data_IF_871505533132
#
_entry.id   IF_871505533132
#
_cell.length_a   1.000
_cell.length_b   1.000
_cell.length_c   1.000
_cell.angle_alpha   90.00
_cell.angle_beta   90.00
_cell.angle_gamma   90.00
#
_symmetry.space_group_name_H-M   'P 1'
#
loop_
_entity.id
_entity.type
_entity.pdbx_description
1 polymer ?
#
# COMPACT_ATOMS: atom_id res chain seq x y z
N UNK A 1 -12.54 -4.63 -17.95
CA UNK A 1 -13.60 -4.64 -19.01
C UNK A 1 -14.91 -4.15 -17.85
N UNK A 2 -15.27 -3.30 -17.88
CA UNK A 2 -16.52 -3.31 -17.14
C UNK A 2 -17.21 -3.89 -17.55
N UNK A 3 -18.17 -5.68 -17.26
CA UNK A 3 -19.08 -6.28 -17.21
C UNK A 3 -20.51 -6.67 -18.04
N UNK A 4 -20.62 -5.11 -16.65
CA UNK A 4 -21.87 -4.90 -16.98
C UNK A 4 -22.50 -4.10 -18.27
N UNK A 5 -23.32 -4.46 -18.97
CA UNK A 5 -23.97 -4.05 -19.94
C UNK A 5 -25.35 -3.74 -19.62
N UNK A 6 -25.48 -2.90 -18.29
CA UNK A 6 -26.94 -2.18 -17.56
C UNK A 6 -26.72 -1.09 -18.07
N UNK A 7 -27.47 -0.48 -18.60
CA UNK A 7 -27.83 0.60 -19.50
C UNK A 7 -27.65 1.94 -18.56
N UNK A 8 -28.27 1.70 -17.57
CA UNK A 8 -28.42 2.72 -16.30
C UNK A 8 -26.88 2.95 -15.25
N UNK A 9 -26.16 1.94 -15.31
CA UNK A 9 -24.82 2.35 -14.76
C UNK A 9 -23.91 2.92 -15.27
N UNK A 10 -23.10 3.67 -15.36
CA UNK A 10 -22.12 4.73 -15.62
C UNK A 10 -20.86 4.18 -16.20
N UNK A 11 -20.14 4.10 -16.92
CA UNK A 11 -19.18 4.39 -17.52
C UNK A 11 -18.08 4.91 -16.21
N UNK A 12 -17.06 4.15 -15.53
CA UNK A 12 -16.60 5.21 -14.56
C UNK A 12 -14.88 5.52 -15.15
N UNK A 13 -14.36 6.45 -15.42
CA UNK A 13 -12.87 6.75 -16.09
C UNK A 13 -12.14 7.40 -14.85
N UNK A 14 -11.17 6.65 -13.98
CA UNK A 14 -10.57 7.31 -12.56
C UNK A 14 -9.04 7.30 -13.54
N UNK A 15 -8.40 8.45 -12.78
CA UNK A 15 -6.94 8.92 -13.00
C UNK A 15 -6.55 9.29 -12.02
N UNK A 16 -5.34 8.86 -11.71
CA UNK A 16 -4.63 9.69 -10.23
C UNK A 16 -3.42 10.16 -10.67
N UNK A 17 -3.72 11.80 -10.70
CA UNK A 17 -2.66 12.85 -10.72
C UNK A 17 -1.60 13.16 -10.41
N UNK A 18 -0.55 12.38 -9.52
CA UNK A 18 0.26 13.18 -8.61
C UNK A 18 1.60 14.18 -8.37
N UNK A 19 1.46 14.71 -10.03
CA UNK A 19 2.16 15.34 -10.52
C UNK A 19 2.00 15.98 -11.65
N UNK A 20 2.30 17.93 -11.42
CA UNK A 20 1.96 18.45 -12.08
C UNK A 20 1.64 18.19 -13.98
N UNK A 21 0.78 18.50 -14.56
CA UNK A 21 1.05 17.96 -16.24
C UNK A 21 -0.21 19.11 -17.32
N UNK A 22 0.33 20.10 -17.90
CA UNK A 22 -0.06 20.39 -18.28
C UNK A 22 -1.52 20.13 -19.60
N UNK A 23 -0.90 18.85 -19.93
CA UNK A 23 -0.97 18.34 -21.00
C UNK A 23 -2.44 17.46 -20.54
N UNK A 24 -2.77 16.69 -19.48
CA UNK A 24 -3.35 16.31 -18.53
C UNK A 24 -5.02 16.15 -18.99
N UNK A 25 -5.64 17.19 -18.56
CA UNK A 25 -7.43 17.41 -19.68
C UNK A 25 -7.38 16.59 -20.92
N UNK A 26 -6.39 17.39 -21.58
CA UNK A 26 -6.08 17.19 -23.39
C UNK A 26 -6.34 15.60 -23.28
N UNK A 27 -5.64 15.00 -22.72
CA UNK A 27 -5.42 13.29 -22.94
C UNK A 27 -6.38 12.75 -21.94
N UNK A 28 -6.56 13.18 -20.89
CA UNK A 28 -7.91 12.41 -20.23
C UNK A 28 -9.10 12.57 -21.27
N UNK A 29 -9.62 13.71 -21.48
CA UNK A 29 -10.60 13.88 -22.26
C UNK A 29 -10.55 13.10 -23.39
N UNK A 30 -9.71 13.42 -24.13
CA UNK A 30 -9.53 12.54 -25.94
C UNK A 30 -9.50 11.10 -25.65
N UNK A 31 -8.79 10.38 -24.61
CA UNK A 31 -9.16 8.51 -24.41
C UNK A 31 -10.28 8.60 -24.07
N UNK A 32 -11.03 9.26 -23.49
CA UNK A 32 -13.01 9.10 -22.95
C UNK A 32 -13.17 8.68 -24.22
N UNK A 33 -13.39 10.41 -24.72
CA UNK A 33 -14.27 10.23 -26.27
C UNK A 33 -13.87 9.24 -27.13
N UNK A 34 -12.15 8.64 -27.34
CA UNK A 34 -11.71 7.85 -27.89
C UNK A 34 -12.09 6.48 -27.83
N UNK A 35 -12.28 5.99 -26.64
CA UNK A 35 -12.91 4.69 -25.82
C UNK A 35 -14.18 4.81 -25.81
N UNK A 36 -15.21 5.94 -25.46
CA UNK A 36 -16.94 5.79 -25.97
C UNK A 36 -16.78 5.98 -27.45
N UNK A 37 -16.49 6.49 -28.47
CA UNK A 37 -16.18 6.22 -29.77
C UNK A 37 -16.28 4.75 -30.77
N UNK A 38 -15.17 4.37 -29.73
CA UNK A 38 -14.90 2.82 -30.36
C UNK A 38 -15.66 1.54 -29.64
N UNK A 39 -16.94 2.01 -28.75
CA UNK A 39 -17.39 0.28 -28.32
C UNK A 39 -18.65 1.40 -28.79
N UNK A 40 -19.59 -0.03 -29.02
CA UNK A 40 -21.49 0.25 -28.54
C UNK A 40 -22.20 -0.04 -27.74
N UNK A 41 -21.58 0.61 -26.76
CA UNK A 41 -21.85 0.82 -25.33
C UNK A 41 -22.55 2.09 -25.31
N UNK A 42 -23.95 1.68 -24.72
CA UNK A 42 -24.71 3.65 -24.68
C UNK A 42 -24.91 3.74 -23.52
N UNK A 43 -24.21 3.33 -22.31
CA UNK A 43 -24.19 3.55 -20.88
C UNK A 43 -23.41 5.59 -20.94
N UNK A 44 -24.42 6.12 -19.96
CA UNK A 44 -23.36 7.07 -19.59
C UNK A 44 -22.30 7.15 -19.07
N UNK A 45 -21.45 8.23 -18.90
CA UNK A 45 -20.20 7.85 -18.35
C UNK A 45 -20.23 8.93 -17.25
N UNK A 46 -18.74 9.06 -16.35
CA UNK A 46 -18.39 9.75 -15.21
C UNK A 46 -16.68 10.19 -15.74
N UNK A 47 -16.26 10.89 -15.14
CA UNK A 47 -14.78 10.96 -14.78
C UNK A 47 -14.63 11.07 -13.80
N UNK A 48 -13.68 10.69 -13.19
CA UNK A 48 -12.97 10.66 -11.62
C UNK A 48 -11.48 11.01 -11.74
N UNK A 49 -11.14 12.52 -11.11
CA UNK A 49 -9.75 12.44 -10.91
C UNK A 49 -8.74 12.96 -9.44
N UNK A 50 -7.99 12.15 -9.03
CA UNK A 50 -7.64 11.52 -7.68
C UNK A 50 -6.15 12.65 -7.84
N UNK A 51 -6.12 13.93 -6.90
CA UNK A 51 -5.52 14.78 -6.92
C UNK A 51 -4.74 14.55 -5.49
N UNK A 52 -3.79 14.37 -4.93
CA UNK A 52 -2.66 14.60 -3.83
C UNK A 52 -3.49 15.98 -3.22
N UNK A 53 -3.06 17.09 -3.55
CA UNK A 53 -3.51 18.56 -3.30
C UNK A 53 -3.81 19.17 -4.63
N UNK A 54 -4.79 20.73 -4.18
CA UNK A 54 -5.29 21.23 -5.77
C UNK A 54 -3.97 22.10 -5.75
N UNK A 55 -2.98 22.16 -5.44
CA UNK A 55 -1.52 22.72 -6.16
C UNK A 55 -0.95 22.25 -7.08
N UNK A 56 -1.49 20.53 -7.24
CA UNK A 56 -0.85 19.39 -8.49
C UNK A 56 -1.41 19.80 -9.65
N UNK A 57 -3.07 20.51 -9.67
CA UNK A 57 -4.10 20.45 -10.82
C UNK A 57 -3.32 21.39 -11.73
N UNK A 58 -3.43 21.50 -12.79
CA UNK A 58 -2.72 22.47 -13.92
C UNK A 58 -3.74 23.60 -13.57
N UNK A 59 -3.24 24.70 -13.98
CA UNK A 59 -4.79 25.65 -14.72
C UNK A 59 -5.01 26.19 -15.47
N UNK A 60 -4.78 25.28 -16.74
CA UNK A 60 -4.78 25.12 -17.98
C UNK A 60 -6.55 24.04 -18.25
N UNK A 61 -7.29 24.92 -17.17
CA UNK A 61 -9.31 24.05 -17.22
C UNK A 61 -9.86 24.60 -18.08
N UNK A 62 -9.41 25.61 -19.04
CA UNK A 62 -9.95 26.44 -20.12
C UNK A 62 -10.78 25.81 -21.29
N UNK A 63 -10.74 25.38 -21.82
CA UNK A 63 -10.97 24.55 -23.07
C UNK A 63 -11.43 22.98 -22.35
N UNK A 64 -12.06 23.09 -21.49
CA UNK A 64 -12.55 21.75 -20.73
C UNK A 64 -13.34 22.11 -19.25
N UNK A 65 -14.00 23.31 -19.38
CA UNK A 65 -14.37 24.17 -18.47
C UNK A 65 -15.69 23.72 -18.06
N UNK A 66 -16.43 23.65 -18.95
CA UNK A 66 -18.10 23.20 -18.97
C UNK A 66 -18.19 21.41 -18.65
N UNK A 67 -17.07 20.81 -19.01
CA UNK A 67 -17.09 19.35 -18.33
C UNK A 67 -16.41 19.60 -17.04
N UNK A 68 -15.75 20.15 -16.80
CA UNK A 68 -14.76 20.28 -15.23
C UNK A 68 -16.16 21.00 -13.73
N UNK A 69 -17.03 21.77 -14.51
CA UNK A 69 -17.70 22.51 -13.81
C UNK A 69 -19.27 21.95 -13.61
N UNK A 70 -19.52 20.58 -14.44
CA UNK A 70 -20.22 20.19 -14.71
C UNK A 70 -20.42 18.87 -13.40
N UNK A 71 -21.80 18.20 -13.10
CA UNK A 71 -21.44 16.58 -12.09
C UNK A 71 -20.79 15.62 -13.50
N UNK A 72 -20.10 15.67 -14.27
CA UNK A 72 -19.84 14.97 -15.55
C UNK A 72 -18.44 14.58 -14.94
N UNK A 73 -17.91 15.12 -14.15
CA UNK A 73 -16.49 15.09 -13.85
C UNK A 73 -16.41 15.39 -12.36
N UNK A 74 -15.44 14.32 -11.31
CA UNK A 74 -15.20 14.97 -10.31
C UNK A 74 -13.52 15.11 -9.73
N UNK A 75 -13.36 16.00 -9.40
CA UNK A 75 -11.95 16.42 -9.10
C UNK A 75 -12.25 15.79 -7.55
N UNK A 76 -11.30 14.87 -6.81
CA UNK A 76 -10.70 14.61 -5.74
C UNK A 76 -9.37 14.69 -5.40
N UNK A 77 -9.69 16.02 -4.20
CA UNK A 77 -8.37 16.19 -3.35
C UNK A 77 -7.86 15.16 -1.88
N UNK A 78 -6.94 14.51 -2.18
CA UNK A 78 -6.91 13.71 -1.05
C UNK A 78 -6.25 14.26 0.46
N UNK A 79 -6.12 15.65 0.14
CA UNK A 79 -5.78 16.18 1.58
C UNK A 79 -7.32 16.75 2.27
N UNK A 80 -8.14 17.23 1.22
CA UNK A 80 -9.70 17.77 1.32
C UNK A 80 -10.50 16.41 2.18
N UNK A 81 -10.04 15.02 1.96
CA UNK A 81 -10.81 13.70 2.23
C UNK A 81 -11.53 13.88 4.27
N UNK A 82 -10.57 14.56 4.66
CA UNK A 82 -11.01 14.44 6.23
C UNK A 82 -12.54 15.25 6.54
N UNK A 83 -12.76 16.24 5.87
CA UNK A 83 -14.08 16.86 6.00
C UNK A 83 -15.36 15.78 5.32
N UNK A 84 -14.73 14.47 4.61
CA UNK A 84 -15.97 13.62 4.08
C UNK A 84 -16.41 12.64 5.04
N UNK A 85 -17.69 12.67 5.31
CA UNK A 85 -18.47 11.41 6.38
C UNK A 85 -17.73 10.31 6.02
N UNK A 86 -17.32 9.54 6.34
CA UNK A 86 -16.75 8.29 6.05
C UNK A 86 -17.76 7.37 6.18
N UNK A 87 -18.47 7.11 5.32
CA UNK A 87 -19.44 6.30 4.97
C UNK A 87 -19.33 5.25 4.77
N UNK A 88 -18.14 5.01 3.89
CA UNK A 88 -17.47 3.79 2.72
C UNK A 88 -16.06 3.83 3.37
N UNK A 89 -16.01 2.56 3.20
CA UNK A 89 -14.49 1.85 4.06
C UNK A 89 -13.66 1.85 2.87
N UNK A 90 -13.57 1.79 1.63
CA UNK A 90 -12.47 2.31 0.75
C UNK A 90 -12.18 3.74 1.32
N UNK A 91 -12.66 5.12 1.50
CA UNK A 91 -12.93 6.03 1.83
C UNK A 91 -12.23 6.35 2.82
N UNK A 92 -12.44 5.56 3.85
CA UNK A 92 -11.69 6.03 5.42
C UNK A 92 -10.07 5.27 5.21
N UNK A 93 -10.00 4.27 4.44
CA UNK A 93 -8.52 3.91 3.97
C UNK A 93 -7.66 4.61 3.69
N UNK A 94 -8.35 5.42 2.46
CA UNK A 94 -7.72 6.20 1.87
C UNK A 94 -7.28 7.55 2.79
N UNK A 95 -8.00 8.17 3.59
CA UNK A 95 -7.93 8.93 4.63
C UNK A 95 -6.94 8.98 5.29
N UNK A 96 -6.58 7.88 5.82
CA UNK A 96 -5.21 7.50 6.41
C UNK A 96 -4.17 7.93 5.73
N UNK A 97 -3.93 7.95 4.80
CA UNK A 97 -3.11 8.77 4.10
C UNK A 97 -2.66 9.82 4.34
N UNK A 98 -3.86 10.81 4.70
CA UNK A 98 -3.66 12.30 4.88
C UNK A 98 -3.60 12.49 6.26
N UNK A 99 -3.89 12.03 7.34
CA UNK A 99 -4.82 11.94 8.56
C UNK A 99 -3.39 12.59 9.19
N UNK A 100 -3.28 13.06 10.61
CA UNK A 100 -2.55 13.65 11.47
C UNK A 100 -1.90 12.13 11.68
N UNK A 101 -0.44 12.01 12.51
CA UNK A 101 -0.01 10.99 12.88
C UNK A 101 -0.74 10.18 14.31
N UNK A 102 -1.21 11.45 14.90
CA UNK A 102 -1.91 11.66 16.11
C UNK A 102 -3.59 10.72 16.36
N UNK A 103 -4.11 11.23 14.81
CA UNK A 103 -5.55 10.85 14.59
C UNK A 103 -5.32 9.61 14.00
N UNK A 104 -4.29 9.01 12.90
CA UNK A 104 -4.24 8.06 12.33
C UNK A 104 -4.67 6.67 13.12
N UNK A 105 -4.37 6.55 14.50
CA UNK A 105 -4.19 5.07 15.40
C UNK A 105 -5.61 4.90 15.50
N UNK A 106 -6.05 5.66 16.27
CA UNK A 106 -7.88 5.70 16.55
C UNK A 106 -8.57 5.32 15.66
N UNK A 107 -8.38 6.02 13.89
CA UNK A 107 -8.69 5.93 12.94
C UNK A 107 -8.87 4.51 12.05
N UNK A 108 -7.88 4.16 12.58
CA UNK A 108 -7.15 2.48 11.75
C UNK A 108 -8.00 1.55 12.55
N UNK A 109 -8.23 1.71 14.42
CA UNK A 109 -8.55 0.85 14.89
C UNK A 109 -10.23 0.69 14.06
N UNK A 110 -10.95 1.88 14.51
CA UNK A 110 -12.30 1.70 13.33
C UNK A 110 -12.69 1.44 12.44
N UNK A 111 -11.41 1.73 11.71
CA UNK A 111 -11.42 1.05 10.42
C UNK A 111 -11.28 -0.60 9.75
N UNK A 112 -10.31 -1.25 11.02
CA UNK A 112 -10.48 -2.84 11.18
C UNK A 112 -11.78 -3.30 11.48
N UNK A 113 -12.20 -2.38 12.75
CA UNK A 113 -13.73 -3.18 13.00
C UNK A 113 -14.44 -3.16 12.00
N UNK A 114 -15.14 -1.84 11.40
CA UNK A 114 -15.63 -1.73 9.91
C UNK A 114 -15.27 -3.05 8.68
N UNK A 115 -14.01 -2.83 9.10
CA UNK A 115 -13.59 -4.22 7.64
C UNK A 115 -13.85 -5.72 8.31
N UNK A 116 -13.95 -6.27 9.43
CA UNK A 116 -14.59 -7.33 9.73
C UNK A 116 -15.79 -7.23 9.94
N UNK A 117 -16.71 -5.91 10.00
CA UNK A 117 -18.02 -6.46 10.58
C UNK A 117 -19.01 -6.27 9.45
N UNK A 118 -18.85 -5.58 8.12
CA UNK A 118 -19.34 -4.66 7.32
C UNK A 118 -18.67 -5.36 5.97
N UNK A 119 -17.65 -6.37 6.16
CA UNK A 119 -17.40 -6.73 4.32
C UNK A 119 -17.80 -8.17 4.40
N UNK A 120 -18.23 -8.44 3.39
CA UNK A 120 -18.29 -10.53 3.00
C UNK A 120 -16.77 -11.07 2.72
N UNK A 121 -16.64 -12.16 2.84
CA UNK A 121 -15.17 -13.06 2.65
C UNK A 121 -15.23 -12.88 0.51
N UNK A 122 -16.19 -12.24 0.07
CA UNK A 122 -15.90 -12.18 -1.68
C UNK A 122 -15.23 -10.85 -1.45
N UNK A 123 -15.84 -9.69 -0.64
CA UNK A 123 -15.37 -8.90 -0.96
C UNK A 123 -13.95 -8.37 -0.33
N UNK A 124 -12.61 -9.85 -0.08
CA UNK A 124 -11.57 -9.55 0.11
C UNK A 124 -11.15 -8.93 1.16
N UNK A 125 -11.84 -8.74 2.31
CA UNK A 125 -11.12 -7.87 3.96
C UNK A 125 -9.46 -8.07 4.06
N UNK A 126 -9.29 -9.34 3.86
CA UNK A 126 -7.72 -9.52 3.76
C UNK A 126 -6.82 -8.62 3.15
N UNK A 127 -7.24 -8.30 1.75
CA UNK A 127 -6.61 -7.75 1.15
C UNK A 127 -6.68 -6.24 1.59
N UNK A 128 -7.51 -5.70 2.37
CA UNK A 128 -7.90 -4.09 2.69
C UNK A 128 -7.01 -4.18 4.09
N UNK A 129 -7.41 -5.10 5.09
CA UNK A 129 -6.24 -5.50 6.13
C UNK A 129 -4.77 -4.94 5.91
N UNK A 130 -3.92 -6.11 4.96
CA UNK A 130 -2.88 -5.72 4.32
C UNK A 130 -3.18 -4.46 3.88
N UNK A 131 -3.38 -3.79 2.88
CA UNK A 131 -3.49 -2.20 2.63
C UNK A 131 -3.84 -1.28 3.74
N UNK A 132 -4.14 -1.43 4.71
CA UNK A 132 -4.37 -0.35 6.06
C UNK A 132 -2.72 -0.41 6.77
N UNK A 133 -2.35 -1.98 7.07
CA UNK A 133 -1.05 -2.53 7.70
C UNK A 133 -0.13 -1.36 6.92
N UNK A 134 -0.40 -1.75 5.44
CA UNK A 134 0.86 -1.48 4.95
C UNK A 134 1.20 0.27 4.87
N UNK A 135 -0.05 0.97 4.74
CA UNK A 135 -0.47 2.16 4.91
C UNK A 135 0.31 2.89 6.55
N UNK A 136 -0.16 2.16 7.68
CA UNK A 136 0.53 2.53 8.79
C UNK A 136 1.77 1.75 8.97
N UNK A 137 2.67 1.31 8.64
CA UNK A 137 4.19 1.08 8.55
C UNK A 137 4.70 2.27 8.02
N UNK A 138 4.20 2.78 6.66
CA UNK A 138 4.79 4.09 5.92
C UNK A 138 4.74 5.37 6.88
N UNK A 139 3.35 5.64 7.70
CA UNK A 139 3.25 6.64 8.31
C UNK A 139 3.89 6.31 9.74
N UNK A 140 3.36 5.83 9.61
CA UNK A 140 4.02 5.51 11.56
C UNK A 140 5.16 4.69 11.95
N UNK A 141 6.33 4.82 11.39
CA UNK A 141 7.65 4.08 11.04
C UNK A 141 7.50 3.88 12.77
N UNK A 142 8.01 4.50 13.53
CA UNK A 142 8.02 4.05 14.84
C UNK A 142 6.89 3.72 15.85
N UNK A 143 5.84 2.97 15.47
CA UNK A 143 4.87 2.23 15.81
C UNK A 143 5.14 1.16 16.54
N UNK A 144 4.84 1.11 17.73
CA UNK A 144 5.65 -0.31 18.41
C UNK A 144 4.41 -1.66 18.36
N UNK A 145 5.75 -3.08 17.92
CA UNK A 145 4.49 -4.46 17.82
C UNK A 145 3.48 -4.69 18.62
N UNK A 146 3.75 -3.98 19.67
CA UNK A 146 2.60 -4.51 20.42
C UNK A 146 1.04 -3.31 20.12
N UNK A 147 1.31 -2.16 19.92
CA UNK A 147 0.16 -1.34 19.06
C UNK A 147 -0.53 -1.92 17.83
N UNK A 148 0.53 -2.52 16.75
CA UNK A 148 0.15 -3.26 15.90
C UNK A 148 -0.90 -4.39 16.59
N UNK A 149 0.12 -5.05 17.03
CA UNK A 149 -0.84 -6.39 17.67
C UNK A 149 -2.11 -6.25 18.39
N UNK A 150 -2.15 -4.81 18.96
CA UNK A 150 -3.71 -4.70 19.50
C UNK A 150 -4.65 -4.25 18.44
N UNK A 151 -4.20 -3.61 17.06
CA UNK A 151 -5.09 -3.55 16.07
C UNK A 151 -5.38 -4.34 14.99
N UNK A 152 -4.93 -5.25 15.06
CA UNK A 152 -4.77 -6.46 14.33
C UNK A 152 -4.82 -8.02 15.37
N UNK A 153 -5.56 -8.76 14.73
CA UNK A 153 -5.09 -10.07 15.31
C UNK A 153 -3.93 -10.69 14.49
N UNK A 154 -3.49 -11.43 15.53
CA UNK A 154 -1.82 -12.27 15.10
C UNK A 154 -1.94 -13.00 14.01
N UNK A 155 -2.69 -13.69 13.68
CA UNK A 155 -3.13 -14.38 12.54
C UNK A 155 -3.65 -13.45 11.16
N UNK A 156 -4.01 -12.37 11.35
CA UNK A 156 -4.53 -11.72 10.19
C UNK A 156 -2.73 -11.25 9.97
N UNK A 157 -2.22 -10.52 10.73
CA UNK A 157 -0.47 -9.66 10.75
C UNK A 157 0.11 -10.61 10.45
N UNK A 158 0.17 -12.19 10.18
CA UNK A 158 0.93 -13.18 9.25
C UNK A 158 0.70 -13.45 8.14
N UNK A 159 -0.30 -13.22 7.88
CA UNK A 159 -1.04 -13.06 6.51
C UNK A 159 -0.51 -12.05 5.73
N UNK A 160 -0.03 -11.05 6.26
CA UNK A 160 0.16 -9.99 5.58
C UNK A 160 1.43 -10.16 4.53
N UNK A 161 2.10 -9.64 3.33
CA UNK A 161 3.29 -9.84 2.65
C UNK A 161 4.52 -9.55 3.33
N UNK A 162 4.07 -7.72 4.32
CA UNK A 162 5.23 -7.45 4.85
C UNK A 162 5.85 -8.26 6.09
N UNK A 163 4.64 -8.38 7.11
CA UNK A 163 5.50 -9.80 8.03
C UNK A 163 5.96 -10.52 7.75
N UNK A 164 5.64 -11.65 6.73
CA UNK A 164 6.02 -12.79 5.77
C UNK A 164 7.58 -12.54 5.54
N UNK A 165 7.63 -11.30 5.09
CA UNK A 165 8.99 -10.85 4.19
C UNK A 165 9.87 -10.52 5.86
N UNK A 166 9.39 -9.74 6.71
CA UNK A 166 10.26 -8.97 7.89
C UNK A 166 10.51 -10.52 8.47
N UNK A 167 9.14 -11.63 8.80
CA UNK A 167 9.95 -12.62 8.97
C UNK A 167 10.92 -13.99 8.82
N UNK A 168 10.75 -13.71 7.30
CA UNK A 168 11.89 -13.96 6.75
C UNK A 168 12.83 -13.73 6.67
N UNK A 169 13.34 -12.40 6.66
CA UNK A 169 15.03 -12.19 6.96
C UNK A 169 14.87 -12.07 8.52
N UNK A 170 14.40 -12.39 9.01
CA UNK A 170 14.39 -12.80 10.84
C UNK A 170 14.81 -13.93 11.01
N UNK A 171 14.39 -14.72 10.22
CA UNK A 171 14.70 -16.18 10.04
C UNK A 171 16.45 -16.59 9.43
N UNK A 172 16.77 -15.89 8.51
CA UNK A 172 17.60 -15.71 7.49
C UNK A 172 18.58 -15.03 8.59
N UNK A 173 18.64 -14.03 9.66
CA UNK A 173 19.54 -13.19 10.27
C UNK A 173 19.44 -14.40 11.51
N UNK A 174 18.63 -14.75 12.18
CA UNK A 174 18.88 -16.23 13.12
C UNK A 174 19.38 -17.30 12.76
N UNK A 175 19.65 -17.45 11.71
CA UNK A 175 20.33 -18.34 11.01
C UNK A 175 21.89 -18.11 11.02
N UNK A 176 22.47 -17.05 10.68
CA UNK A 176 23.39 -16.56 10.71
C UNK A 176 23.75 -16.39 11.61
N UNK A 177 23.63 -15.66 12.44
CA UNK A 177 23.59 -15.53 14.16
C UNK A 177 23.94 -16.47 14.71
N UNK A 178 23.10 -17.75 14.63
CA UNK A 178 23.56 -19.42 15.39
C UNK A 178 24.85 -19.65 14.86
N UNK A 179 24.83 -19.52 12.99
CA UNK A 179 26.28 -20.06 12.97
C UNK A 179 26.97 -19.44 13.65
N UNK A 180 27.60 -18.22 13.18
CA UNK A 180 28.72 -17.48 13.54
C UNK A 180 28.59 -17.88 14.98
N UNK A 181 27.55 -17.56 15.71
CA UNK A 181 27.71 -18.20 17.50
C UNK A 181 28.26 -19.35 17.64
N UNK A 182 28.53 -20.43 16.95
CA UNK A 182 28.66 -21.70 16.70
C UNK A 182 30.54 -21.61 16.27
N UNK A 183 30.54 -20.96 15.88
CA UNK A 183 32.16 -20.66 14.38
C UNK A 183 33.21 -20.93 16.23
N UNK A 184 33.50 -20.39 17.27
CA UNK A 184 34.78 -20.44 18.10
C UNK A 184 34.43 -21.83 18.98
N UNK A 185 33.39 -22.17 19.04
CA UNK A 185 32.85 -23.63 19.50
C UNK A 185 33.98 -24.75 18.80
N UNK A 186 33.33 -24.53 17.35
CA UNK A 186 34.01 -25.73 16.19
C UNK A 186 35.41 -25.32 15.91
N UNK A 187 35.73 -24.01 16.09
CA UNK A 187 37.22 -23.88 15.94
C UNK A 187 37.91 -24.44 17.31
N UNK A 188 37.30 -24.37 18.63
CA UNK A 188 38.26 -25.28 19.85
C UNK A 188 38.30 -26.76 19.76
N UNK A 189 37.09 -27.49 18.60
CA UNK A 189 37.19 -28.74 18.96
C UNK A 189 38.32 -29.04 17.61
N UNK A 190 39.15 -28.18 17.16
CA UNK A 190 40.27 -28.45 16.23
C UNK A 190 39.67 -28.72 14.52
N UNK A 191 38.25 -27.98 14.12
CA UNK A 191 37.99 -27.93 12.95
C UNK A 191 39.04 -26.52 12.63
N UNK A 192 39.62 -27.07 10.57
CA UNK A 192 39.94 -25.60 10.13
C UNK A 192 39.07 -24.76 9.79
N UNK A 193 39.33 -23.44 9.49
CA UNK A 193 38.71 -21.98 9.24
C UNK A 193 37.50 -22.39 7.91
N UNK A 194 38.49 -23.64 7.06
CA UNK A 194 37.94 -23.44 5.72
C UNK A 194 36.69 -24.92 6.16
N UNK A 195 36.97 -25.74 7.15
CA UNK A 195 35.97 -26.65 7.46
C UNK A 195 34.95 -25.81 8.50
N UNK A 196 34.93 -25.23 9.28
CA UNK A 196 34.16 -24.58 9.62
C UNK A 196 33.12 -23.60 9.15
N UNK A 197 33.96 -22.87 7.54
CA UNK A 197 33.05 -21.94 6.69
C UNK A 197 32.00 -22.97 6.46
N UNK A 198 32.66 -24.12 5.49
CA UNK A 198 32.20 -25.08 4.25
C UNK A 198 31.02 -25.82 5.48
N UNK A 199 30.72 -26.49 6.51
CA UNK A 199 30.25 -26.73 7.25
C UNK A 199 28.71 -26.17 7.71
N UNK A 200 29.27 -24.50 7.86
CA UNK A 200 28.09 -23.64 8.27
C UNK A 200 27.75 -22.62 7.37
N UNK A 201 28.10 -22.84 6.49
CA UNK A 201 27.39 -22.17 4.91
C UNK A 201 27.90 -20.67 4.93
N UNK A 202 28.96 -20.80 6.00
CA UNK A 202 29.60 -19.13 6.15
C UNK A 202 30.98 -18.99 5.12
N UNK A 203 31.27 -17.30 4.74
CA UNK A 203 32.42 -16.87 3.78
C UNK A 203 33.53 -17.45 4.93
N UNK A 204 34.57 -17.57 4.43
CA UNK A 204 36.14 -17.51 5.26
C UNK A 204 36.50 -16.52 6.02
N UNK A 205 35.99 -15.53 5.38
CA UNK A 205 36.46 -14.09 5.58
C UNK A 205 35.67 -13.65 7.19
N UNK A 206 34.35 -14.47 6.99
CA UNK A 206 33.86 -14.37 8.74
C UNK A 206 34.12 -15.14 9.66
N UNK A 207 34.63 -15.92 9.19
CA UNK A 207 35.02 -17.31 10.32
C UNK A 207 36.49 -16.64 10.57
N UNK A 208 37.23 -16.40 9.68
CA UNK A 208 38.61 -15.82 9.86
C UNK A 208 38.56 -14.17 10.97
N UNK A 209 37.54 -13.64 10.70
CA UNK A 209 37.41 -12.33 11.78
C UNK A 209 37.09 -12.98 13.16
N UNK A 210 36.22 -13.87 13.01
CA UNK A 210 35.61 -14.18 14.49
C UNK A 210 37.21 -15.02 15.11
N UNK A 211 37.85 -15.77 14.35
CA UNK A 211 38.95 -16.43 14.82
C UNK A 211 40.41 -15.33 15.84
N UNK A 212 40.10 -14.08 14.96
CA UNK A 212 41.48 -13.32 14.93
C UNK A 212 40.71 -12.64 15.94
N UNK A 213 39.33 -12.22 16.81
CA UNK A 213 39.05 -11.81 17.89
C UNK A 213 39.09 -10.39 17.82
N UNK A 214 38.20 -10.02 16.65
CA UNK A 214 37.42 -8.64 16.35
C UNK A 214 35.97 -8.20 16.94
#
# INVERSE_FOLDING_TARGET
>A
MPQNNHPQTPIYFCEVQFQEDEAFYQRFFTEIFLYLSKTDLTNDWRGVIVYPNPQVETDKVQRYRELLNSERVRRIYLNELENIPQTSIGLATVQLITLSKAKAIDSTRKLIQRVRQELTPDQKPQELLQLIETILVYKLPLLNRREIETMFSLDELKQTQYFQDVREEARQEGRLNKALEAVPRLLALGLSVEQVASALELEVEQVRAIQNGT
#
